data_IF_904206857631
#
_entry.id   IF_904206857631
#
_cell.length_a   1.000
_cell.length_b   1.000
_cell.length_c   1.000
_cell.angle_alpha   90.00
_cell.angle_beta   90.00
_cell.angle_gamma   90.00
#
_symmetry.space_group_name_H-M   'P 1'
#
loop_
_entity.id
_entity.type
_entity.pdbx_description
1 polymer ?
#
# COMPACT_ATOMS: atom_id res chain seq x y z
N UNK A 1 0.36 -9.31 -32.80
CA UNK A 1 1.51 -10.05 -31.69
C UNK A 1 0.83 -9.71 -30.49
N UNK A 2 0.90 -10.14 -29.59
CA UNK A 2 0.76 -10.23 -27.73
C UNK A 2 1.33 -8.92 -27.74
N UNK A 3 1.19 -8.04 -27.05
CA UNK A 3 2.41 -7.08 -25.91
C UNK A 3 2.85 -7.76 -25.24
N UNK A 4 4.20 -7.52 -24.84
CA UNK A 4 4.97 -8.31 -23.35
C UNK A 4 5.41 -6.68 -22.52
N UNK A 5 4.38 -7.34 -21.68
CA UNK A 5 5.13 -6.06 -20.01
C UNK A 5 5.86 -6.61 -19.47
N UNK A 6 6.69 -5.58 -19.00
CA UNK A 6 7.95 -6.09 -17.51
C UNK A 6 7.01 -4.94 -16.08
N UNK A 7 6.82 -5.81 -15.07
CA UNK A 7 6.16 -5.16 -13.71
C UNK A 7 7.91 -4.89 -13.09
N UNK A 8 8.34 -4.03 -12.61
CA UNK A 8 9.24 -4.02 -11.38
C UNK A 8 8.51 -3.90 -9.83
N UNK A 9 8.46 -4.58 -9.39
CA UNK A 9 7.95 -5.02 -7.74
C UNK A 9 8.67 -4.53 -6.72
N UNK A 10 8.74 -3.94 -5.72
CA UNK A 10 9.38 -3.24 -4.96
C UNK A 10 10.08 -3.96 -3.79
N UNK A 11 9.18 -5.36 -3.26
CA UNK A 11 9.60 -6.37 -2.31
C UNK A 11 9.16 -7.64 -2.91
N UNK A 12 8.15 -8.34 -3.80
CA UNK A 12 8.25 -9.99 -4.27
C UNK A 12 7.27 -10.43 -3.18
N UNK A 13 6.81 -9.97 -2.48
CA UNK A 13 6.11 -10.66 -1.38
C UNK A 13 4.31 -10.42 -1.56
N UNK A 14 3.47 -10.93 -0.60
CA UNK A 14 2.25 -10.37 -0.59
C UNK A 14 1.62 -9.98 0.84
N UNK A 15 2.50 -9.02 1.65
CA UNK A 15 2.23 -8.65 3.07
C UNK A 15 2.10 -7.31 3.03
N UNK A 16 1.57 -6.76 1.75
CA UNK A 16 1.78 -4.89 1.42
C UNK A 16 0.87 -4.72 0.13
N UNK A 17 -0.39 -3.62 0.83
CA UNK A 17 -1.30 -3.46 -0.23
C UNK A 17 -0.96 -2.79 -1.56
N UNK A 18 0.46 -2.27 -1.62
CA UNK A 18 0.92 -2.40 -3.10
C UNK A 18 0.90 -3.38 -3.97
N UNK A 19 1.76 -4.31 -3.18
CA UNK A 19 2.13 -5.68 -4.11
C UNK A 19 0.99 -6.60 -4.33
N UNK A 20 0.15 -6.24 -3.48
CA UNK A 20 -1.50 -7.02 -3.80
C UNK A 20 -1.69 -6.32 -4.68
N UNK A 21 -2.33 -5.15 -4.81
CA UNK A 21 -2.55 -4.41 -5.84
C UNK A 21 -2.09 -4.87 -7.41
N UNK A 22 -0.71 -4.24 -7.21
CA UNK A 22 -0.02 -4.88 -8.66
C UNK A 22 0.11 -6.46 -9.00
N UNK A 23 0.01 -7.43 -8.33
CA UNK A 23 -0.41 -8.94 -8.63
C UNK A 23 -1.70 -8.69 -9.23
N UNK A 24 -2.50 -8.15 -8.91
CA UNK A 24 -3.98 -8.25 -9.29
C UNK A 24 -3.92 -7.52 -10.53
N UNK A 25 -3.30 -6.12 -10.77
CA UNK A 25 -3.43 -6.16 -12.40
C UNK A 25 -2.58 -6.68 -13.29
N UNK A 26 -1.23 -7.87 -12.49
CA UNK A 26 -0.70 -8.15 -13.57
C UNK A 26 -1.15 -9.28 -14.20
N UNK A 27 -2.73 -10.45 -12.92
CA UNK A 27 -3.31 -11.16 -13.42
C UNK A 27 -4.63 -10.85 -14.39
N UNK A 28 -4.61 -10.00 -13.89
CA UNK A 28 -5.94 -9.42 -15.07
C UNK A 28 -5.19 -8.86 -16.61
N UNK A 29 -4.00 -8.34 -16.43
CA UNK A 29 -3.53 -8.07 -17.71
C UNK A 29 -3.39 -9.70 -18.37
N UNK A 30 -2.67 -10.50 -18.02
CA UNK A 30 -2.79 -11.81 -18.15
C UNK A 30 -4.44 -12.32 -18.91
N UNK A 31 -5.18 -12.43 -17.88
CA UNK A 31 -6.77 -12.67 -18.67
C UNK A 31 -6.57 -11.95 -19.82
N UNK A 32 -6.22 -10.59 -20.32
CA UNK A 32 -6.48 -9.72 -21.38
C UNK A 32 -5.59 -10.51 -22.12
N UNK A 33 -5.29 -10.67 -22.04
CA UNK A 33 -3.92 -11.41 -22.97
C UNK A 33 -2.64 -10.93 -23.65
N UNK A 34 -2.33 -10.44 -22.57
CA UNK A 34 -0.78 -9.83 -22.48
C UNK A 34 0.12 -10.61 -21.99
N UNK A 35 1.08 -10.96 -22.12
CA UNK A 35 2.58 -11.53 -21.74
C UNK A 35 2.94 -10.81 -20.66
N UNK A 36 2.86 -11.09 -19.38
CA UNK A 36 3.84 -10.77 -18.35
C UNK A 36 4.58 -11.15 -17.48
N UNK A 37 5.79 -10.28 -17.57
CA UNK A 37 7.14 -10.71 -16.62
C UNK A 37 7.07 -9.78 -15.48
N UNK A 38 7.19 -10.34 -14.62
CA UNK A 38 7.66 -9.53 -12.88
C UNK A 38 9.15 -9.78 -12.60
N UNK A 39 10.17 -8.61 -12.28
CA UNK A 39 11.41 -8.62 -11.92
C UNK A 39 11.12 -7.94 -10.15
N UNK A 40 11.60 -8.81 -9.40
CA UNK A 40 11.95 -8.46 -8.28
C UNK A 40 13.41 -8.56 -7.03
N UNK A 41 13.28 -8.20 -6.19
CA UNK A 41 14.62 -8.44 -5.13
C UNK A 41 14.55 -9.44 -4.45
N UNK A 42 15.94 -9.96 -5.14
CA UNK A 42 15.73 -11.90 -4.29
C UNK A 42 16.61 -11.47 -3.18
N UNK A 43 15.51 -11.30 -1.97
CA UNK A 43 16.08 -11.37 -0.21
C UNK A 43 16.18 -12.83 -0.04
N UNK A 44 15.87 -14.36 -0.50
CA UNK A 44 15.84 -15.64 0.06
C UNK A 44 14.90 -15.51 1.32
N UNK A 45 14.10 -15.41 0.88
CA UNK A 45 12.87 -14.99 2.71
C UNK A 45 11.78 -16.20 1.86
N UNK A 46 11.39 -17.16 2.94
CA UNK A 46 10.23 -17.84 2.62
C UNK A 46 8.69 -17.04 1.68
N UNK A 47 8.29 -15.93 1.82
CA UNK A 47 7.51 -15.37 1.80
C UNK A 47 7.54 -14.92 -0.10
N UNK A 48 9.10 -15.02 -0.21
CA UNK A 48 9.17 -14.88 -1.77
C UNK A 48 8.82 -15.95 -3.03
N UNK A 49 8.86 -17.07 -2.37
CA UNK A 49 8.79 -18.45 -2.74
C UNK A 49 7.13 -18.77 -2.94
N UNK A 50 6.41 -18.44 -2.01
CA UNK A 50 4.54 -18.14 -2.07
C UNK A 50 4.38 -17.34 -2.82
N UNK A 51 4.86 -15.60 -2.97
CA UNK A 51 4.74 -14.85 -4.00
C UNK A 51 5.33 -15.22 -6.00
N UNK A 52 6.03 -16.27 -5.71
CA UNK A 52 6.42 -16.98 -6.79
C UNK A 52 5.41 -17.83 -7.74
N UNK A 53 5.04 -18.68 -6.45
CA UNK A 53 4.69 -19.67 -6.80
C UNK A 53 2.73 -19.18 -7.52
N UNK A 54 2.43 -17.73 -6.80
CA UNK A 54 1.17 -17.45 -7.04
C UNK A 54 1.39 -17.00 -8.31
N UNK A 55 2.43 -16.22 -8.37
CA UNK A 55 2.74 -15.77 -9.72
C UNK A 55 3.05 -16.13 -11.44
N UNK A 56 3.44 -17.57 -10.70
CA UNK A 56 3.57 -18.79 -11.45
C UNK A 56 2.44 -19.45 -11.73
N UNK A 57 1.38 -19.71 -11.36
CA UNK A 57 0.23 -19.87 -11.49
C UNK A 57 -1.06 -19.38 -12.08
N UNK A 58 -0.20 -18.11 -12.51
CA UNK A 58 -1.51 -17.01 -12.92
C UNK A 58 -0.35 -16.97 -14.37
N UNK A 59 0.19 -17.80 -14.84
CA UNK A 59 1.00 -17.53 -16.20
C UNK A 59 2.21 -16.69 -16.09
N UNK A 60 2.55 -15.99 -14.96
CA UNK A 60 3.92 -14.82 -15.13
C UNK A 60 5.11 -14.97 -14.78
N UNK A 61 5.83 -15.19 -15.76
CA UNK A 61 7.02 -15.24 -15.37
C UNK A 61 7.74 -14.51 -14.20
N UNK A 62 8.84 -15.01 -13.61
CA UNK A 62 9.54 -14.29 -12.45
C UNK A 62 10.74 -14.28 -12.64
N UNK A 63 11.55 -13.32 -12.03
CA UNK A 63 12.70 -13.06 -12.41
C UNK A 63 13.33 -12.26 -10.75
N UNK A 64 13.76 -12.93 -9.45
CA UNK A 64 14.78 -12.55 -8.73
C UNK A 64 15.71 -12.20 -9.00
N UNK A 65 16.17 -10.86 -8.54
CA UNK A 65 17.42 -9.62 -8.90
C UNK A 65 18.26 -9.38 -7.46
N UNK A 66 19.03 -10.00 -7.28
CA UNK A 66 20.24 -9.96 -6.01
C UNK A 66 20.62 -8.75 -5.86
N UNK A 67 20.27 -7.92 -4.87
CA UNK A 67 20.29 -6.37 -4.75
C UNK A 67 21.13 -6.33 -3.20
N UNK A 68 22.13 -5.36 -3.36
CA UNK A 68 22.66 -4.40 -2.15
C UNK A 68 21.65 -3.88 -1.35
N UNK A 69 20.82 -3.02 -2.55
CA UNK A 69 19.20 -2.36 -1.80
C UNK A 69 18.87 -2.31 -3.28
N UNK A 70 17.70 -2.52 -3.05
CA UNK A 70 16.79 -2.03 -4.36
C UNK A 70 15.87 -0.94 -4.86
N UNK A 71 15.68 -0.38 -3.51
CA UNK A 71 14.94 0.91 -3.54
C UNK A 71 15.83 2.01 -3.55
N UNK A 72 15.74 3.27 -3.63
CA UNK A 72 16.77 4.52 -3.64
C UNK A 72 17.55 4.56 -2.14
N UNK A 73 18.65 5.56 -2.08
CA UNK A 73 19.62 5.30 -1.15
C UNK A 73 18.85 5.85 0.13
N UNK A 74 17.83 7.00 0.27
CA UNK A 74 17.19 7.29 1.21
C UNK A 74 15.94 6.62 1.29
N UNK A 75 15.74 6.13 0.91
CA UNK A 75 14.27 5.20 1.41
C UNK A 75 14.60 4.53 2.05
N UNK A 76 13.02 4.29 3.16
CA UNK A 76 13.52 3.74 4.24
C UNK A 76 13.53 2.04 3.98
N UNK A 77 14.14 1.29 5.02
CA UNK A 77 14.75 0.32 5.19
C UNK A 77 16.07 -0.38 5.45
N UNK A 78 16.69 0.64 5.75
CA UNK A 78 18.33 0.64 5.61
C UNK A 78 19.33 0.92 4.67
N UNK A 79 20.38 0.66 5.09
CA UNK A 79 21.59 1.30 3.80
C UNK A 79 22.60 -0.06 3.94
N UNK A 80 21.97 -1.30 3.54
CA UNK A 80 23.31 -1.95 3.49
C UNK A 80 24.35 -1.88 2.92
N UNK A 81 25.63 -2.46 2.98
CA UNK A 81 26.54 -2.21 2.47
C UNK A 81 26.71 -0.44 2.68
N UNK A 82 28.23 -0.39 1.68
CA UNK A 82 28.73 1.11 1.70
C UNK A 82 28.33 1.58 0.08
N UNK A 83 28.10 2.57 0.19
CA UNK A 83 27.84 3.46 -1.19
C UNK A 83 28.21 2.89 -2.68
N UNK A 84 29.84 2.34 -2.31
CA UNK A 84 29.92 1.72 -3.45
C UNK A 84 29.39 0.91 -3.85
N UNK A 85 28.92 -0.55 -2.55
CA UNK A 85 28.52 -1.54 -3.30
C UNK A 85 27.10 -1.20 -3.66
N UNK A 86 26.50 -0.35 -3.11
CA UNK A 86 24.77 0.05 -3.56
C UNK A 86 24.99 0.22 -5.06
N UNK A 87 26.18 1.18 -5.34
CA UNK A 87 26.14 1.75 -6.83
C UNK A 87 25.92 0.58 -7.81
N UNK A 88 27.34 -0.05 -7.68
CA UNK A 88 27.25 -1.23 -7.96
C UNK A 88 26.27 -2.14 -8.34
N UNK A 89 25.19 -2.44 -7.35
CA UNK A 89 23.97 -3.27 -7.38
C UNK A 89 23.34 -2.48 -8.61
N UNK A 90 23.25 -1.15 -8.36
CA UNK A 90 21.93 -0.51 -8.79
C UNK A 90 22.81 -0.80 -10.48
N UNK A 91 23.94 -0.54 -10.82
CA UNK A 91 23.86 -0.17 -12.34
C UNK A 91 24.34 -1.81 -12.81
N UNK A 92 24.21 -3.06 -11.62
CA UNK A 92 23.71 -4.30 -12.46
C UNK A 92 22.61 -4.73 -12.32
N UNK A 93 21.78 -3.96 -11.34
CA UNK A 93 20.38 -4.76 -11.75
C UNK A 93 19.51 -3.89 -12.85
N UNK A 94 20.26 -2.96 -13.02
CA UNK A 94 19.46 -1.97 -14.50
C UNK A 94 20.41 -2.72 -15.68
N UNK A 95 21.41 -3.65 -15.93
CA UNK A 95 22.08 -3.88 -16.72
C UNK A 95 21.17 -5.34 -16.82
N UNK A 96 20.52 -6.16 -15.76
CA UNK A 96 19.74 -7.19 -15.56
C UNK A 96 18.80 -7.04 -16.46
N UNK A 97 17.82 -6.03 -16.10
CA UNK A 97 16.94 -5.81 -16.53
C UNK A 97 16.78 -5.30 -17.76
N UNK A 98 17.85 -4.36 -18.44
CA UNK A 98 17.89 -4.17 -20.18
C UNK A 98 17.93 -5.63 -20.81
N UNK A 99 19.20 -6.67 -19.86
CA UNK A 99 19.27 -7.82 -20.47
C UNK A 99 17.48 -8.77 -21.19
N UNK A 100 17.15 -8.86 -19.82
CA UNK A 100 15.62 -8.93 -19.28
C UNK A 100 14.22 -8.48 -20.92
N UNK A 101 14.26 -7.39 -21.12
CA UNK A 101 13.65 -6.57 -21.81
C UNK A 101 14.05 -6.84 -23.56
N UNK A 102 15.42 -6.96 -23.59
CA UNK A 102 15.93 -7.27 -24.81
C UNK A 102 15.27 -8.29 -25.39
N UNK A 103 15.75 -9.99 -24.09
CA UNK A 103 15.58 -11.10 -24.69
C UNK A 103 13.89 -11.75 -24.54
N UNK A 104 13.10 -10.56 -23.84
CA UNK A 104 11.90 -11.37 -24.21
C UNK A 104 11.08 -10.36 -24.97
N UNK A 105 11.58 -8.79 -25.60
CA UNK A 105 10.98 -8.17 -26.76
C UNK A 105 10.17 -7.63 -25.66
N UNK A 106 10.32 -6.70 -24.88
CA UNK A 106 9.51 -6.19 -23.69
C UNK A 106 8.82 -4.83 -24.80
N UNK A 107 7.98 -4.14 -24.57
CA UNK A 107 7.58 -2.85 -25.12
C UNK A 107 6.90 -2.38 -23.90
N UNK A 108 6.73 -2.50 -23.03
CA UNK A 108 6.41 -1.60 -21.96
C UNK A 108 7.08 -2.10 -20.24
N UNK A 109 7.53 -1.05 -19.48
CA UNK A 109 7.83 -1.16 -18.31
C UNK A 109 7.06 -0.39 -17.06
N UNK A 110 6.53 -1.34 -16.20
CA UNK A 110 5.91 -0.74 -15.16
C UNK A 110 7.03 -1.24 -13.85
N UNK A 111 6.71 0.59 -13.40
CA UNK A 111 7.76 0.33 -11.88
C UNK A 111 6.73 0.41 -11.06
N UNK A 112 6.40 -0.36 -9.96
CA UNK A 112 5.43 0.09 -8.67
C UNK A 112 5.87 0.52 -7.86
N UNK A 113 5.68 1.84 -6.52
CA UNK A 113 6.06 2.22 -5.46
C UNK A 113 6.83 3.61 -6.24
N UNK A 114 7.33 4.42 -5.51
CA UNK A 114 8.43 5.54 -6.09
C UNK A 114 9.39 5.24 -5.47
N UNK A 115 10.01 3.71 -4.76
CA UNK A 115 10.98 3.21 -4.26
C UNK A 115 12.11 2.84 -5.13
N UNK A 116 11.31 1.74 -6.19
CA UNK A 116 12.29 1.64 -7.33
C UNK A 116 11.96 2.64 -8.81
N UNK A 117 13.30 2.52 -9.00
CA UNK A 117 14.02 3.10 -10.17
C UNK A 117 14.47 2.29 -11.60
N UNK A 118 15.09 1.31 -11.12
CA UNK A 118 15.67 0.40 -12.05
C UNK A 118 15.05 0.07 -13.18
N UNK A 119 13.61 -0.02 -13.29
CA UNK A 119 12.67 -0.73 -14.32
C UNK A 119 12.85 1.09 -15.33
N UNK A 120 12.64 2.35 -14.69
CA UNK A 120 12.04 3.32 -15.99
C UNK A 120 14.16 3.74 -16.36
N UNK A 121 14.90 3.46 -15.84
CA UNK A 121 16.35 3.65 -16.35
C UNK A 121 16.50 3.00 -17.48
N UNK A 122 16.29 1.46 -17.41
CA UNK A 122 16.61 0.43 -17.95
C UNK A 122 15.36 0.41 -19.91
N UNK A 123 14.60 0.91 -19.44
CA UNK A 123 13.20 1.19 -20.47
C UNK A 123 13.82 2.57 -21.20
N UNK A 124 14.50 3.38 -20.63
CA UNK A 124 15.03 4.85 -21.07
C UNK A 124 16.33 4.17 -22.08
N UNK A 125 17.06 3.46 -21.72
CA UNK A 125 18.33 2.35 -22.38
C UNK A 125 17.88 2.08 -23.82
N UNK A 126 16.78 0.98 -23.62
CA UNK A 126 16.30 0.12 -24.73
C UNK A 126 15.17 1.02 -25.05
N UNK A 127 14.95 2.28 -24.95
CA UNK A 127 13.81 3.17 -25.84
C UNK A 127 12.50 2.83 -25.81
N UNK A 128 12.03 1.96 -24.88
CA UNK A 128 10.57 1.91 -25.14
C UNK A 128 9.97 2.28 -23.98
N UNK A 129 8.93 2.25 -23.18
CA UNK A 129 7.99 3.12 -23.04
C UNK A 129 7.94 2.30 -21.34
N UNK A 130 7.50 3.12 -20.70
CA UNK A 130 7.65 3.25 -18.90
C UNK A 130 6.47 3.43 -18.16
N UNK A 131 5.76 3.18 -17.63
CA UNK A 131 4.90 3.57 -16.27
C UNK A 131 5.33 3.80 -14.97
N UNK A 132 4.69 4.62 -14.40
CA UNK A 132 5.09 5.07 -12.85
C UNK A 132 3.80 4.87 -12.27
N UNK A 133 3.69 3.66 -11.58
CA UNK A 133 2.23 3.65 -9.97
C UNK A 133 2.93 3.98 -9.11
N UNK A 134 2.42 5.01 -8.48
CA UNK A 134 2.66 5.70 -7.14
C UNK A 134 1.62 5.69 -6.00
N UNK A 135 2.27 4.77 -5.31
CA UNK A 135 1.29 4.62 -3.84
C UNK A 135 1.70 5.68 -2.49
N UNK A 136 2.79 6.34 -2.66
CA UNK A 136 3.30 7.44 -1.79
C UNK A 136 2.88 8.72 -1.48
N UNK A 137 2.38 9.12 -0.60
CA UNK A 137 2.49 10.71 -0.61
C UNK A 137 4.25 11.08 -0.27
N UNK A 138 4.20 12.37 -0.93
CA UNK A 138 5.40 12.79 -0.92
C UNK A 138 5.98 13.55 0.58
N UNK A 139 5.70 13.03 1.69
CA UNK A 139 5.80 13.10 3.09
C UNK A 139 6.62 12.53 4.07
N UNK A 140 6.61 12.78 4.86
CA UNK A 140 6.84 11.78 5.72
C UNK A 140 8.63 10.87 5.34
N UNK A 141 8.21 9.79 5.55
CA UNK A 141 9.20 9.16 5.15
C UNK A 141 10.20 8.73 3.65
N UNK A 142 8.53 9.37 3.08
CA UNK A 142 8.73 9.10 1.51
C UNK A 142 8.95 10.76 1.05
N UNK A 143 8.92 11.81 2.00
CA UNK A 143 9.43 12.75 1.29
C UNK A 143 10.44 13.06 0.45
N UNK A 144 11.42 12.05 0.91
CA UNK A 144 12.59 11.69 -0.21
C UNK A 144 12.68 12.21 -1.53
N UNK A 145 11.87 11.94 -2.18
CA UNK A 145 11.20 11.62 -3.15
C UNK A 145 10.59 12.94 -4.28
N UNK A 146 10.67 14.33 -3.50
CA UNK A 146 10.72 14.97 -3.71
C UNK A 146 11.93 15.61 -4.43
N UNK A 147 13.34 14.99 -3.97
CA UNK A 147 14.41 15.69 -4.72
C UNK A 147 14.70 14.76 -6.06
N UNK A 148 13.56 14.03 -6.32
CA UNK A 148 13.27 12.81 -7.29
C UNK A 148 12.81 13.09 -8.52
N UNK A 149 11.78 14.29 -8.19
CA UNK A 149 10.79 14.69 -9.27
C UNK A 149 10.98 14.68 -10.89
N UNK A 150 12.14 15.61 -11.06
CA UNK A 150 12.88 15.69 -12.43
C UNK A 150 13.41 14.30 -12.70
N UNK A 151 14.16 13.16 -12.24
CA UNK A 151 13.54 12.03 -12.65
C UNK A 151 12.61 11.14 -12.95
N UNK A 152 11.55 11.02 -12.33
CA UNK A 152 10.75 10.75 -12.23
C UNK A 152 9.53 10.97 -13.71
N UNK A 153 9.97 12.57 -13.81
CA UNK A 153 9.18 13.29 -14.77
C UNK A 153 9.82 12.73 -15.70
N UNK A 154 11.21 12.64 -16.25
CA UNK A 154 12.08 12.44 -17.45
C UNK A 154 11.82 11.09 -17.59
N UNK A 155 11.76 10.47 -16.62
CA UNK A 155 11.68 8.66 -17.33
C UNK A 155 10.84 8.23 -17.64
N UNK A 156 9.42 8.87 -17.37
CA UNK A 156 8.43 8.06 -17.20
C UNK A 156 7.37 8.90 -18.55
N UNK A 157 6.98 7.75 -19.05
CA UNK A 157 5.98 8.28 -20.31
C UNK A 157 4.46 8.54 -19.62
N UNK A 158 4.42 8.23 -18.50
CA UNK A 158 3.09 8.06 -17.69
C UNK A 158 3.22 7.84 -16.48
N UNK A 159 2.52 8.57 -15.45
CA UNK A 159 2.66 8.44 -14.61
C UNK A 159 1.35 8.29 -13.85
N UNK A 160 0.98 7.37 -12.80
CA UNK A 160 -0.14 6.99 -12.36
C UNK A 160 -0.24 7.16 -10.56
N UNK A 161 -1.35 7.44 -9.92
CA UNK A 161 -1.13 7.82 -8.34
C UNK A 161 -2.51 6.98 -8.00
N UNK A 162 -2.24 6.34 -7.04
CA UNK A 162 -3.49 5.98 -6.26
C UNK A 162 -4.69 7.44 -6.17
N UNK A 163 -6.23 6.88 -6.19
CA UNK A 163 -6.77 7.92 -6.09
C UNK A 163 -7.47 8.66 -5.15
N UNK A 164 -7.48 10.22 -5.56
CA UNK A 164 -8.28 11.23 -4.59
C UNK A 164 -6.50 11.86 -3.62
N UNK A 165 -6.74 12.03 -2.79
CA UNK A 165 -5.50 13.36 -2.25
C UNK A 165 -4.24 13.03 -2.82
N UNK A 166 -3.84 11.78 -2.96
CA UNK A 166 -2.20 11.10 -3.48
C UNK A 166 -1.97 11.70 -4.63
N UNK A 167 -3.33 11.43 -5.90
CA UNK A 167 -3.45 12.24 -7.40
C UNK A 167 -3.11 13.86 -7.38
N UNK A 168 -4.00 14.53 -6.64
CA UNK A 168 -4.39 15.61 -6.14
C UNK A 168 -2.74 16.66 -5.91
N UNK A 169 -1.78 16.04 -4.73
CA UNK A 169 -0.70 16.16 -4.47
C UNK A 169 0.32 16.17 -5.85
N UNK A 170 0.25 14.81 -6.36
CA UNK A 170 1.55 14.66 -7.33
C UNK A 170 0.91 15.14 -8.61
N UNK A 171 -0.36 15.66 -9.15
CA UNK A 171 -0.80 16.89 -9.93
C UNK A 171 0.34 18.44 -9.45
N UNK A 172 -0.20 18.74 -8.12
CA UNK A 172 0.88 20.01 -7.84
C UNK A 172 2.67 19.83 -7.97
N UNK A 173 2.98 18.36 -7.63
CA UNK A 173 4.42 18.15 -7.96
C UNK A 173 4.75 18.01 -9.16
N UNK A 174 3.71 17.83 -10.91
CA UNK A 174 4.06 17.43 -11.41
C UNK A 174 3.17 18.39 -13.04
N UNK A 175 3.39 19.90 -12.30
CA UNK A 175 2.40 20.89 -12.94
C UNK A 175 2.29 21.44 -14.55
N UNK A 176 3.32 20.19 -15.03
CA UNK A 176 3.41 20.37 -17.01
C UNK A 176 3.16 18.87 -17.15
N UNK A 177 2.52 17.93 -16.67
CA UNK A 177 1.91 16.74 -16.96
C UNK A 177 0.61 16.32 -16.07
N UNK A 178 -0.15 15.07 -16.59
CA UNK A 178 -1.83 14.78 -16.46
C UNK A 178 -1.14 14.03 -15.63
N UNK A 179 -1.32 13.78 -14.14
CA UNK A 179 -1.31 12.18 -13.42
C UNK A 179 -2.73 11.46 -13.62
N UNK A 180 -2.99 10.37 -14.01
CA UNK A 180 -3.86 9.13 -13.84
C UNK A 180 -3.88 9.24 -12.94
N UNK A 181 -5.11 8.21 -12.06
CA UNK A 181 -5.52 7.92 -11.14
C UNK A 181 -5.86 6.55 -11.31
N UNK A 182 -5.92 5.62 -10.13
CA UNK A 182 -5.75 4.39 -10.19
C UNK A 182 -6.87 3.86 -8.43
N UNK A 183 -7.65 2.67 -8.14
CA UNK A 183 -7.76 2.89 -7.07
C UNK A 183 -7.30 1.48 -6.86
N UNK A 184 -6.68 0.99 -6.09
CA UNK A 184 -5.39 0.27 -5.50
C UNK A 184 -6.80 -1.48 -5.38
N UNK A 185 -6.47 -2.53 -5.65
CA UNK A 185 -7.03 -3.53 -6.07
C UNK A 185 -7.18 -4.51 -4.97
N UNK A 186 -7.52 -5.05 -3.95
CA UNK A 186 -7.96 -6.09 -3.51
C UNK A 186 -8.54 -7.05 -3.74
N UNK A 187 -8.70 -8.57 -3.68
CA UNK A 187 -9.62 -9.90 -4.30
C UNK A 187 -10.41 -10.01 -2.83
N UNK A 188 -11.64 -10.21 -2.80
CA UNK A 188 -12.64 -10.42 -2.05
C UNK A 188 -13.44 -11.46 -2.31
N UNK A 189 -12.96 -12.63 -1.48
CA UNK A 189 -13.54 -14.34 -1.71
C UNK A 189 -15.16 -14.26 -1.42
N UNK A 190 -16.46 -14.32 -1.99
CA UNK A 190 -17.42 -13.95 -1.94
C UNK A 190 -17.84 -15.00 -0.75
N UNK A 191 -18.35 -14.60 -0.10
CA UNK A 191 -18.96 -15.58 1.08
C UNK A 191 -19.95 -15.89 1.04
N UNK A 192 -20.49 -17.68 0.89
CA UNK A 192 -21.42 -18.41 0.64
C UNK A 192 -22.33 -17.96 2.46
N UNK A 193 -22.27 -17.90 3.23
CA UNK A 193 -22.50 -17.35 4.12
C UNK A 193 -21.61 -16.65 5.52
N UNK A 194 -22.27 -15.85 6.14
CA UNK A 194 -22.21 -15.13 6.92
C UNK A 194 -22.03 -16.33 8.72
N UNK A 195 -20.71 -16.19 9.25
CA UNK A 195 -21.45 -16.78 10.67
C UNK A 195 -21.97 -15.46 11.35
N UNK A 196 -23.23 -16.79 11.72
CA UNK A 196 -23.96 -16.06 12.85
C UNK A 196 -23.15 -16.01 14.40
N UNK A 197 -23.68 -15.23 14.95
CA UNK A 197 -23.38 -15.24 16.51
C UNK A 197 -24.35 -15.86 17.45
N UNK A 198 -24.14 -16.41 17.93
CA UNK A 198 -24.98 -17.28 18.78
C UNK A 198 -25.50 -16.65 19.76
N UNK A 199 -24.52 -15.81 20.80
CA UNK A 199 -25.30 -14.63 21.45
C UNK A 199 -25.50 -13.04 20.83
N UNK A 200 -26.49 -12.77 21.18
CA UNK A 200 -26.53 -10.97 21.02
C UNK A 200 -25.25 -9.81 21.45
N UNK A 201 -23.81 -10.61 21.32
CA UNK A 201 -22.91 -9.83 21.40
C UNK A 201 -21.96 -8.80 20.65
N UNK A 202 -22.33 -7.93 20.61
CA UNK A 202 -21.42 -7.20 19.46
C UNK A 202 -19.70 -7.28 19.03
N UNK A 203 -19.48 -7.57 18.22
CA UNK A 203 -17.54 -7.45 18.59
C UNK A 203 -17.39 -5.64 17.53
N UNK A 204 -16.20 -5.20 18.37
CA UNK A 204 -15.41 -4.41 17.50
C UNK A 204 -14.46 -4.93 17.18
N UNK A 205 -14.42 -4.74 15.52
CA UNK A 205 -13.05 -5.48 15.46
C UNK A 205 -12.21 -4.46 13.89
N UNK A 206 -10.84 -4.60 14.31
CA UNK A 206 -9.92 -3.86 13.15
C UNK A 206 -8.63 -5.03 12.96
N UNK A 207 -8.78 -4.75 11.69
CA UNK A 207 -7.83 -5.91 10.38
C UNK A 207 -7.16 -4.94 10.44
N UNK A 208 -5.43 -5.34 9.90
CA UNK A 208 -4.41 -5.20 9.73
C UNK A 208 -3.27 -5.38 11.05
N UNK A 209 -2.18 -4.96 10.15
CA UNK A 209 -1.13 -4.63 11.31
C UNK A 209 -0.83 -4.17 12.36
N UNK A 210 -1.09 -4.19 13.51
CA UNK A 210 -0.71 -3.11 14.74
C UNK A 210 0.80 -2.39 14.63
N UNK A 211 0.51 -1.28 14.54
CA UNK A 211 1.76 -0.42 13.97
C UNK A 211 1.49 0.86 14.89
N UNK A 212 2.18 1.98 14.98
CA UNK A 212 1.95 3.04 15.58
C UNK A 212 1.09 4.06 14.45
N UNK A 213 1.25 3.56 13.33
CA UNK A 213 0.64 4.35 11.88
C UNK A 213 -0.67 3.88 11.81
N UNK A 214 -1.27 2.44 12.21
CA UNK A 214 -2.45 1.94 12.57
C UNK A 214 -3.50 2.11 13.30
N UNK A 215 -2.46 2.96 14.43
CA UNK A 215 -2.85 4.00 15.28
C UNK A 215 -3.82 2.92 16.59
N UNK A 216 -3.90 1.65 16.15
CA UNK A 216 -5.08 0.99 17.26
C UNK A 216 -5.02 1.22 19.33
N UNK A 217 -3.79 1.72 19.57
CA UNK A 217 -3.85 2.14 21.09
C UNK A 217 -5.26 3.59 20.86
N UNK A 218 -5.39 3.82 20.23
CA UNK A 218 -6.60 4.90 20.07
C UNK A 218 -8.10 4.33 20.01
N UNK A 219 -8.02 3.27 19.77
CA UNK A 219 -9.43 2.22 19.71
C UNK A 219 -9.60 1.72 20.75
N UNK A 220 -8.36 1.14 21.69
CA UNK A 220 -8.37 0.74 22.93
C UNK A 220 -9.17 1.71 23.93
N UNK A 221 -8.60 3.23 23.42
CA UNK A 221 -9.01 4.32 24.62
C UNK A 221 -10.49 4.31 24.42
N UNK A 222 -10.79 4.48 23.27
CA UNK A 222 -12.20 4.88 22.89
C UNK A 222 -13.15 3.45 23.42
N UNK A 223 -12.29 2.75 23.20
CA UNK A 223 -13.43 1.23 24.01
C UNK A 223 -13.19 1.16 25.55
N UNK A 224 -12.26 1.66 26.41
CA UNK A 224 -12.30 1.74 27.48
C UNK A 224 -13.14 2.91 27.61
N UNK A 225 -13.43 4.03 27.52
CA UNK A 225 -14.11 5.03 27.40
C UNK A 225 -15.75 4.56 27.10
N UNK A 226 -16.12 3.70 26.49
CA UNK A 226 -17.39 3.05 25.70
C UNK A 226 -18.07 2.40 26.60
N UNK A 227 -16.88 1.88 27.79
CA UNK A 227 -16.99 0.85 28.54
C UNK A 227 -18.66 0.28 28.27
N UNK A 228 -18.91 -0.55 27.35
CA UNK A 228 -20.67 -1.32 27.32
C UNK A 228 -20.16 -2.38 27.29
N UNK A 229 -21.19 -2.86 28.57
CA UNK A 229 -21.39 -4.44 28.80
C UNK A 229 -22.10 -5.52 27.16
N UNK A 230 -21.22 -6.65 27.16
CA UNK A 230 -21.85 -7.49 26.54
C UNK A 230 -20.82 -7.03 24.81
N UNK A 231 -19.68 -6.43 25.03
CA UNK A 231 -19.24 -5.66 23.85
C UNK A 231 -17.39 -6.08 23.69
N UNK A 232 -16.89 -6.77 22.94
CA UNK A 232 -15.48 -7.13 22.86
C UNK A 232 -14.96 -6.42 21.52
N UNK A 233 -13.19 -6.15 21.77
CA UNK A 233 -12.83 -5.26 21.23
C UNK A 233 -11.53 -6.85 20.36
N UNK A 234 -11.39 -7.11 18.89
CA UNK A 234 -10.80 -7.94 18.27
C UNK A 234 -10.08 -6.98 17.79
N UNK A 235 -8.57 -7.48 17.59
CA UNK A 235 -7.62 -7.35 16.48
C UNK A 235 -6.92 -8.54 15.54
N UNK A 236 -6.93 -8.11 14.39
CA UNK A 236 -6.80 -9.39 13.48
C UNK A 236 -5.62 -8.89 12.42
N UNK A 237 -4.54 -9.55 12.57
CA UNK A 237 -3.41 -8.49 12.24
C UNK A 237 -2.21 -9.26 12.35
N UNK A 238 -0.67 -9.43 11.81
CA UNK A 238 0.63 -9.56 13.00
C UNK A 238 0.77 -8.06 13.31
N UNK A 239 1.85 -8.35 14.35
CA UNK A 239 2.14 -6.47 15.08
C UNK A 239 3.41 -6.25 14.80
N UNK A 240 4.47 -4.87 15.39
CA UNK A 240 5.40 -4.61 15.21
C UNK A 240 5.31 -4.71 16.72
N UNK A 241 6.72 -5.53 17.67
CA UNK A 241 6.56 -5.90 19.01
C UNK A 241 6.35 -4.74 20.00
N UNK A 242 7.26 -3.77 19.51
CA UNK A 242 7.06 -2.49 20.41
C UNK A 242 6.32 -1.86 20.49
N UNK A 243 5.04 -2.04 19.43
CA UNK A 243 3.66 -0.78 19.49
C UNK A 243 2.91 -1.89 20.43
N UNK A 244 3.05 -3.42 20.04
CA UNK A 244 1.97 -4.64 20.80
C UNK A 244 2.01 -4.62 22.39
N UNK A 245 3.57 -4.24 22.97
CA UNK A 245 3.70 -4.22 23.79
C UNK A 245 3.05 -2.85 24.46
N UNK A 246 3.66 -1.43 23.90
CA UNK A 246 2.96 -0.75 24.62
C UNK A 246 1.28 -0.59 24.77
N UNK A 247 0.63 -1.39 23.70
CA UNK A 247 -0.81 -1.95 23.52
C UNK A 247 -1.05 -2.99 24.76
N UNK A 248 -0.35 -3.33 25.39
CA UNK A 248 -0.03 -4.53 26.83
C UNK A 248 -0.36 -3.94 28.08
N UNK A 249 0.68 -3.02 27.48
CA UNK A 249 0.56 -2.20 28.73
C UNK A 249 -0.25 -1.29 29.26
N UNK A 250 -0.89 -0.33 28.15
CA UNK A 250 -1.78 0.41 28.92
C UNK A 250 -2.95 -0.35 28.97
N UNK A 251 -2.92 -1.74 27.94
CA UNK A 251 -4.35 -2.66 28.92
C UNK A 251 -4.52 -3.20 30.07
N UNK A 252 -3.06 -3.55 30.66
CA UNK A 252 -2.73 -3.89 31.53
C UNK A 252 -3.15 -3.13 32.80
N UNK A 253 -1.96 -1.50 32.82
CA UNK A 253 -2.05 -0.41 33.61
C UNK A 253 -4.04 0.03 33.72
N UNK A 254 -4.52 -0.15 33.05
CA UNK A 254 -6.23 0.10 32.92
C UNK A 254 -7.10 -0.93 32.95
N UNK A 255 -6.56 -1.98 33.39
CA UNK A 255 -7.38 -3.38 34.30
C UNK A 255 -8.25 -3.69 32.90
N UNK A 256 -7.95 -3.17 32.10
CA UNK A 256 -9.08 -3.85 30.85
C UNK A 256 -9.56 -5.10 30.37
N UNK A 257 -10.83 -5.35 29.76
CA UNK A 257 -11.04 -6.81 29.69
C UNK A 257 -11.12 -6.68 28.56
N UNK A 258 -11.80 -7.86 27.75
CA UNK A 258 -12.57 -8.25 26.40
C UNK A 258 -11.63 -7.46 25.64
N UNK A 259 -10.00 -7.65 25.67
CA UNK A 259 -9.44 -7.29 24.40
C UNK A 259 -8.89 -8.43 23.99
N UNK A 260 -8.62 -8.81 22.63
CA UNK A 260 -8.37 -9.90 22.60
C UNK A 260 -7.21 -9.61 21.09
N UNK A 261 -6.07 -10.26 20.58
CA UNK A 261 -5.18 -10.27 19.65
C UNK A 261 -5.45 -11.72 19.11
N UNK A 262 -5.33 -11.46 17.44
CA UNK A 262 -5.67 -12.97 17.13
C UNK A 262 -4.56 -13.33 16.11
N UNK A 263 -3.66 -12.05 16.13
CA UNK A 263 -2.52 -12.54 15.27
C UNK A 263 -2.83 -12.63 14.02
N UNK A 264 -1.84 -12.57 13.15
CA UNK A 264 -1.74 -13.09 11.11
C UNK A 264 -2.89 -14.20 10.96
N UNK A 265 -3.88 -13.85 10.00
CA UNK A 265 -4.50 -14.80 9.42
C UNK A 265 -4.47 -14.31 7.93
N UNK A 266 -4.81 -15.99 7.16
CA UNK A 266 -4.59 -15.59 6.13
C UNK A 266 -5.64 -15.46 5.39
N UNK A 267 -7.14 -15.58 6.09
CA UNK A 267 -8.47 -14.84 5.45
C UNK A 267 -9.14 -14.36 6.68
N UNK A 268 -8.42 -13.50 7.53
CA UNK A 268 -9.38 -12.75 8.50
C UNK A 268 -10.83 -12.29 8.71
N UNK A 269 -11.10 -12.01 7.30
CA UNK A 269 -12.97 -11.77 6.92
C UNK A 269 -13.59 -13.18 7.51
N UNK A 270 -13.00 -14.12 7.19
CA UNK A 270 -13.80 -15.51 7.37
C UNK A 270 -14.14 -15.62 9.06
N UNK A 271 -13.25 -15.00 9.64
CA UNK A 271 -13.95 -15.02 11.12
C UNK A 271 -14.72 -14.12 11.39
N UNK A 272 -15.03 -12.83 10.07
CA UNK A 272 -16.31 -11.73 10.72
C UNK A 272 -17.49 -12.67 10.98
N UNK A 273 -18.36 -11.84 11.32
CA UNK A 273 -19.62 -12.38 12.16
C UNK A 273 -20.72 -11.36 11.57
N UNK A 274 -22.32 -11.71 11.33
CA UNK A 274 -23.21 -10.92 11.34
C UNK A 274 -23.35 -9.63 12.64
N UNK A 275 -22.44 -9.62 14.00
CA UNK A 275 -22.58 -8.51 14.86
C UNK A 275 -21.16 -7.66 15.15
N UNK A 276 -20.49 -8.07 13.85
CA UNK A 276 -19.26 -7.08 13.71
C UNK A 276 -19.07 -5.63 13.33
N UNK A 277 -18.52 -4.72 14.39
CA UNK A 277 -18.46 -3.64 14.21
C UNK A 277 -16.80 -3.08 13.29
N UNK A 278 -16.63 -2.82 12.29
CA UNK A 278 -15.17 -2.73 11.99
C UNK A 278 -15.03 -1.19 12.20
N UNK A 279 -13.11 -0.82 12.57
CA UNK A 279 -12.80 0.49 13.18
C UNK A 279 -11.62 0.14 13.00
N UNK A 280 -11.16 1.25 12.22
CA UNK A 280 -9.97 1.35 11.13
C UNK A 280 -9.19 3.00 11.74
N UNK A 281 -8.79 3.19 12.93
CA UNK A 281 -7.88 4.51 13.71
C UNK A 281 -6.85 4.76 12.66
N UNK A 282 -6.83 4.55 11.84
CA UNK A 282 -5.05 4.62 11.17
C UNK A 282 -4.97 6.30 11.17
N UNK A 283 -3.82 6.77 11.75
CA UNK A 283 -2.66 7.85 11.59
C UNK A 283 -2.77 8.30 9.83
N UNK A 284 -2.36 7.57 9.25
CA UNK A 284 -2.18 7.58 7.68
C UNK A 284 -1.84 6.37 6.46
N UNK A 285 -3.38 6.66 5.88
CA UNK A 285 -3.25 5.93 4.95
C UNK A 285 -3.16 6.44 3.70
N UNK A 286 -2.83 6.39 2.48
CA UNK A 286 -2.84 6.22 0.36
C UNK A 286 -4.34 5.65 0.44
N UNK A 287 -4.83 4.74 0.74
CA UNK A 287 -6.17 4.47 0.58
C UNK A 287 -6.95 3.67 1.78
N UNK A 288 -6.24 2.37 1.89
CA UNK A 288 -6.91 1.68 3.14
C UNK A 288 -7.78 0.69 2.62
N UNK A 289 -7.14 -0.19 1.84
CA UNK A 289 -7.49 -1.53 1.70
C UNK A 289 -8.53 -2.41 2.27
N UNK A 290 -7.97 -2.52 3.38
CA UNK A 290 -9.15 -2.73 4.87
C UNK A 290 -10.28 -2.42 4.92
N UNK A 291 -10.45 -1.28 4.74
CA UNK A 291 -11.88 -0.06 4.84
C UNK A 291 -12.36 -0.99 3.50
N UNK A 292 -12.09 -0.92 2.18
CA UNK A 292 -12.47 -1.13 1.10
C UNK A 292 -13.24 -2.74 1.24
N UNK A 293 -12.08 -3.95 1.90
CA UNK A 293 -12.45 -5.21 2.09
C UNK A 293 -13.67 -5.20 3.18
N UNK A 294 -13.92 -4.37 4.18
CA UNK A 294 -15.25 -4.56 5.39
C UNK A 294 -15.96 -3.91 4.66
N UNK A 295 -16.33 -2.81 4.26
CA UNK A 295 -17.51 -2.99 2.89
C UNK A 295 -18.00 -3.21 2.11
N UNK A 296 -16.97 -3.81 1.33
CA UNK A 296 -17.22 -5.05 0.17
C UNK A 296 -18.11 -6.39 0.90
N UNK A 297 -18.10 -6.82 2.21
CA UNK A 297 -18.24 -7.60 3.14
C UNK A 297 -19.62 -7.05 3.63
N UNK A 298 -19.88 -5.94 3.32
CA UNK A 298 -21.14 -5.79 3.94
C UNK A 298 -21.31 -5.23 5.88
N UNK A 299 -19.87 -5.03 6.02
CA UNK A 299 -20.27 -4.99 7.42
C UNK A 299 -20.00 -3.46 7.87
N UNK A 300 -20.94 -3.01 8.67
CA UNK A 300 -20.81 -1.58 9.49
C UNK A 300 -19.42 -1.36 9.73
N UNK A 301 -18.91 0.30 9.40
CA UNK A 301 -17.63 0.35 9.61
C UNK A 301 -17.57 2.25 9.70
N UNK A 302 -16.27 2.15 10.95
CA UNK A 302 -15.98 3.56 10.82
C UNK A 302 -14.33 3.70 10.69
N UNK A 303 -14.00 4.74 10.49
CA UNK A 303 -12.82 5.09 10.29
C UNK A 303 -12.50 7.20 10.65
N UNK A 304 -10.42 6.42 10.61
CA UNK A 304 -10.27 7.59 11.07
C UNK A 304 -10.14 8.88 9.86
N UNK A 305 -10.52 10.52 9.75
CA UNK A 305 -10.65 11.29 8.56
C UNK A 305 -9.30 11.62 8.45
N UNK A 306 -8.07 10.55 8.15
CA UNK A 306 -6.81 11.23 7.55
C UNK A 306 -7.09 11.19 5.75
N UNK A 307 -6.57 11.32 5.20
CA UNK A 307 -6.31 11.83 3.68
C UNK A 307 -6.73 10.94 2.61
N UNK A 308 -6.08 9.06 2.77
CA UNK A 308 -6.61 7.78 2.21
C UNK A 308 -7.66 6.97 2.47
N UNK A 309 -8.35 7.11 4.02
CA UNK A 309 -9.27 6.85 3.79
C UNK A 309 -10.64 7.91 3.57
N UNK A 310 -10.33 9.47 3.74
CA UNK A 310 -11.38 9.91 2.67
C UNK A 310 -11.35 9.85 1.45
N UNK A 311 -10.33 9.76 0.91
CA UNK A 311 -10.15 9.28 -0.37
C UNK A 311 -10.50 7.97 -1.07
N UNK A 312 -10.78 7.03 -0.30
CA UNK A 312 -11.39 5.69 0.23
C UNK A 312 -12.82 5.88 0.49
N UNK A 313 -13.22 6.68 1.16
CA UNK A 313 -14.57 6.48 1.45
C UNK A 313 -15.67 7.15 0.25
N UNK A 314 -14.81 8.41 0.06
CA UNK A 314 -15.40 8.85 -1.38
C UNK A 314 -15.92 8.28 -2.69
N UNK A 315 -14.43 7.40 -2.63
CA UNK A 315 -14.23 6.44 -4.01
C UNK A 315 -15.54 5.37 -3.90
N UNK A 316 -15.66 4.94 -2.46
CA UNK A 316 -17.02 3.96 -1.85
C UNK A 316 -18.58 4.49 -1.92
N UNK A 317 -18.57 5.69 -1.99
CA UNK A 317 -19.73 6.20 -2.47
C UNK A 317 -20.20 6.37 -0.47
N UNK A 318 -19.59 6.60 -0.05
CA UNK A 318 -19.52 7.33 0.99
C UNK A 318 -20.14 6.24 1.95
N UNK A 319 -19.83 4.87 2.45
CA UNK A 319 -20.27 3.50 3.03
C UNK A 319 -19.72 3.84 4.49
N UNK A 320 -20.56 3.96 5.18
CA UNK A 320 -19.56 3.65 6.92
C UNK A 320 -19.74 5.24 7.41
N UNK A 321 -18.87 5.45 8.08
CA UNK A 321 -18.52 6.62 9.47
C UNK A 321 -17.35 6.97 9.30
N UNK A 322 -16.68 8.33 9.24
CA UNK A 322 -15.86 8.70 9.26
C UNK A 322 -15.86 9.74 10.79
N UNK A 323 -14.54 9.84 11.63
CA UNK A 323 -14.40 10.39 12.82
C UNK A 323 -13.47 11.16 12.69
N UNK A 324 -12.89 12.94 13.17
CA UNK A 324 -11.67 13.37 13.46
C UNK A 324 -10.83 12.20 14.06
N UNK A 325 -9.93 11.83 13.38
CA UNK A 325 -8.34 11.88 14.01
C UNK A 325 -8.20 12.23 15.29
N UNK A 326 -7.64 11.58 16.25
CA UNK A 326 -7.26 12.07 17.54
C UNK A 326 -8.52 12.24 18.96
N UNK A 327 -9.77 12.64 18.02
CA UNK A 327 -10.61 12.84 18.75
C UNK A 327 -11.70 11.41 19.61
N UNK A 328 -11.13 11.12 20.57
CA UNK A 328 -11.46 10.13 21.21
C UNK A 328 -12.99 10.20 21.65
N UNK A 329 -13.80 11.10 22.18
CA UNK A 329 -15.18 11.60 22.63
C UNK A 329 -15.86 11.08 21.32
N UNK A 330 -15.56 11.90 20.24
CA UNK A 330 -16.37 11.44 18.74
C UNK A 330 -16.05 9.93 18.18
N UNK A 331 -14.77 9.99 18.20
CA UNK A 331 -14.54 8.06 18.27
C UNK A 331 -15.75 6.75 18.89
N UNK A 332 -15.61 7.54 20.49
CA UNK A 332 -16.28 6.63 21.22
C UNK A 332 -17.97 7.16 21.14
N UNK A 333 -18.12 8.51 20.91
CA UNK A 333 -19.65 8.73 20.63
C UNK A 333 -20.37 7.96 19.43
N UNK A 334 -19.32 7.80 18.30
CA UNK A 334 -19.92 7.03 17.10
C UNK A 334 -20.29 5.67 17.30
N UNK A 335 -18.96 4.92 17.70
CA UNK A 335 -19.06 3.60 17.92
C UNK A 335 -20.64 3.48 18.71
N UNK A 336 -21.06 3.62 19.87
CA UNK A 336 -22.18 3.96 20.51
C UNK A 336 -23.17 4.04 19.90
N UNK A 337 -23.17 5.15 18.82
CA UNK A 337 -24.47 5.54 17.92
C UNK A 337 -24.83 4.06 17.05
N UNK A 338 -23.64 3.69 16.21
CA UNK A 338 -23.82 2.59 15.17
C UNK A 338 -23.79 1.32 16.13
N UNK A 339 -24.00 1.30 17.25
CA UNK A 339 -23.90 0.14 17.90
C UNK A 339 -25.45 -0.28 18.65
N UNK A 340 -25.97 1.13 19.04
CA UNK A 340 -27.04 1.63 19.41
C UNK A 340 -28.64 1.43 18.18
N UNK A 341 -28.04 1.58 16.89
CA UNK A 341 -28.42 1.56 15.43
C UNK A 341 -27.94 0.55 14.68
N UNK A 342 -27.39 -0.73 14.76
CA UNK A 342 -27.04 -1.45 14.25
C UNK A 342 -27.52 -2.53 13.35
N UNK A 343 -28.45 -2.72 13.48
CA UNK A 343 -29.68 -3.49 12.86
C UNK A 343 -29.56 -2.74 11.36
N UNK A 344 -30.20 -1.62 11.56
CA UNK A 344 -30.30 -0.60 10.50
C UNK A 344 -28.71 -0.12 9.70
N UNK A 345 -27.63 -0.01 10.35
CA UNK A 345 -26.48 -0.05 10.10
C UNK A 345 -26.13 -1.08 8.90
N UNK A 346 -26.30 -2.30 9.95
CA UNK A 346 -26.07 -3.50 8.84
C UNK A 346 -26.54 -3.45 7.59
N UNK A 347 -28.00 -3.69 7.60
CA UNK A 347 -29.17 -3.36 6.38
C UNK A 347 -28.67 -2.31 5.25
N UNK A 348 -28.30 -1.44 5.99
CA UNK A 348 -27.19 -0.46 4.32
C UNK A 348 -26.54 -1.10 4.29
N UNK A 349 -25.29 -1.11 4.94
CA UNK A 349 -23.82 -1.82 4.73
C UNK A 349 -24.10 -2.92 3.62
N UNK A 350 -25.41 -3.99 3.64
CA UNK A 350 -25.42 -5.24 2.66
C UNK A 350 -25.88 -4.79 1.99
N UNK A 351 -27.01 -3.80 1.94
CA UNK A 351 -27.53 -3.39 0.40
C UNK A 351 -26.63 -2.61 -0.80
N UNK A 352 -25.69 -2.10 -0.09
CA UNK A 352 -24.27 -1.37 -0.90
C UNK A 352 -23.57 -2.26 -1.60
N UNK A 353 -23.22 -3.49 -1.22
CA UNK A 353 -22.43 -4.09 -1.85
C UNK A 353 -22.54 -4.87 -3.44
N UNK A 354 -23.60 -4.58 -4.06
CA UNK A 354 -23.85 -4.95 -4.98
C UNK A 354 -23.36 -3.70 -6.20
N UNK A 355 -23.54 -2.37 -6.12
CA UNK A 355 -23.49 -1.43 -6.52
C UNK A 355 -21.74 -1.15 -6.22
N UNK A 356 -21.41 -1.52 -5.27
CA UNK A 356 -19.72 -1.33 -4.45
C UNK A 356 -18.98 -2.65 -5.56
N UNK A 357 -19.16 -3.65 -5.84
CA UNK A 357 -18.31 -4.55 -6.39
C UNK A 357 -18.88 -4.58 -7.90
N UNK A 358 -19.57 -3.55 -7.95
CA UNK A 358 -19.44 -3.34 -9.54
C UNK A 358 -18.24 -2.10 -9.88
N UNK A 359 -18.70 -1.28 -8.83
CA UNK A 359 -17.70 -0.07 -9.20
C UNK A 359 -16.25 0.00 -9.10
N UNK A 360 -16.12 -1.34 -7.66
CA UNK A 360 -14.48 -2.00 -7.35
C UNK A 360 -14.41 -3.10 -8.65
N UNK A 361 -14.48 -3.30 -9.42
CA UNK A 361 -14.07 -4.10 -10.43
C UNK A 361 -12.64 -3.74 -11.23
N UNK A 362 -12.22 -5.05 -11.02
CA UNK A 362 -10.69 -5.14 -12.02
C UNK A 362 -10.97 -3.96 -13.25
N UNK A 363 -12.10 -4.18 -14.10
CA UNK A 363 -12.24 -3.36 -15.30
C UNK A 363 -12.14 -1.61 -14.70
N UNK A 364 -12.82 -1.40 -14.16
CA UNK A 364 -13.55 0.00 -13.21
C UNK A 364 -12.29 0.47 -12.73
N UNK A 365 -11.48 -0.02 -11.71
CA UNK A 365 -10.13 0.77 -10.70
C UNK A 365 -8.91 0.64 -11.79
N UNK A 366 -8.60 -0.19 -13.15
CA UNK A 366 -7.34 -0.01 -13.84
C UNK A 366 -7.65 0.01 -15.09
N UNK A 367 -9.07 1.03 -15.26
CA UNK A 367 -8.92 1.53 -16.46
C UNK A 367 -8.48 2.45 -16.88
N UNK A 368 -7.86 3.10 -16.64
CA UNK A 368 -6.96 4.79 -16.92
C UNK A 368 -6.05 4.00 -17.45
N UNK A 369 -4.96 2.58 -16.56
CA UNK A 369 -3.82 2.10 -16.76
C UNK A 369 -3.80 1.06 -17.90
N UNK A 370 -5.23 0.50 -18.28
CA UNK A 370 -5.25 -0.36 -19.83
C UNK A 370 -5.57 0.61 -20.71
N UNK A 371 -6.19 1.51 -20.81
CA UNK A 371 -6.30 2.70 -21.62
C UNK A 371 -5.01 2.79 -22.31
N UNK A 372 -3.88 3.44 -21.21
CA UNK A 372 -2.36 3.79 -21.08
C UNK A 372 -1.70 2.92 -22.40
N UNK A 373 -2.09 1.27 -21.57
CA UNK A 373 -1.31 0.66 -22.51
C UNK A 373 -1.27 0.50 -23.76
N UNK A 374 -2.65 0.44 -24.52
CA UNK A 374 -3.45 0.34 -25.13
C UNK A 374 -2.60 1.69 -26.31
N UNK A 375 -1.90 2.42 -26.17
CA UNK A 375 -1.59 4.14 -26.96
C UNK A 375 -0.18 3.47 -26.90
N UNK A 376 0.06 4.14 -28.35
CA UNK A 376 1.29 3.54 -28.46
C UNK A 376 2.35 4.74 -28.58
N UNK A 377 2.34 5.77 -27.55
CA UNK A 377 2.78 6.95 -27.99
C UNK A 377 4.48 6.44 -26.89
N UNK A 378 5.25 7.12 -27.43
CA UNK A 378 6.82 7.04 -26.47
C UNK A 378 7.02 8.36 -26.46
N UNK A 379 7.90 8.80 -25.26
CA UNK A 379 8.50 9.95 -24.98
C UNK A 379 9.88 9.55 -24.93
N UNK A 380 10.68 9.65 -26.00
CA UNK A 380 11.90 9.86 -26.42
C UNK A 380 12.67 10.31 -25.18
N UNK A 381 13.38 9.01 -24.40
CA UNK A 381 14.21 9.54 -23.09
C UNK A 381 15.93 9.40 -23.14
N UNK A 382 16.30 10.54 -23.37
CA UNK A 382 17.97 10.17 -23.33
C UNK A 382 18.41 10.27 -21.99
N UNK A 383 19.12 8.97 -21.75
CA UNK A 383 20.31 8.72 -20.60
C UNK A 383 21.35 9.89 -20.75
N UNK A 384 21.91 10.31 -19.92
CA UNK A 384 22.95 10.89 -19.92
C UNK A 384 24.10 10.91 -18.75
N UNK A 385 24.92 11.30 -18.47
CA UNK A 385 26.33 11.20 -18.01
C UNK A 385 25.67 12.10 -16.43
N UNK A 386 24.94 12.87 -16.28
CA UNK A 386 24.09 13.55 -15.14
C UNK A 386 23.28 12.84 -14.46
N UNK A 387 22.30 11.77 -15.15
CA UNK A 387 21.83 10.87 -14.70
C UNK A 387 22.58 9.97 -14.40
N UNK A 388 23.09 9.40 -14.85
CA UNK A 388 24.15 8.09 -13.96
C UNK A 388 24.77 8.57 -12.85
N UNK A 389 25.53 10.18 -13.11
CA UNK A 389 26.17 10.63 -11.87
C UNK A 389 25.24 11.02 -10.64
N UNK A 390 23.87 11.39 -10.96
CA UNK A 390 22.69 11.50 -10.25
C UNK A 390 22.58 10.25 -9.23
N UNK A 391 22.72 9.20 -9.95
CA UNK A 391 22.66 7.42 -9.11
C UNK A 391 23.73 7.26 -8.09
N UNK A 392 24.84 8.05 -8.79
CA UNK A 392 26.19 7.84 -7.97
C UNK A 392 26.90 8.55 -7.14
N UNK A 393 26.00 9.85 -7.10
CA UNK A 393 26.46 11.34 -6.34
C UNK A 393 26.51 10.74 -5.08
N UNK A 394 27.33 11.02 -3.94
CA UNK A 394 27.71 11.31 -2.49
C UNK A 394 26.62 12.39 -1.77
N UNK A 395 26.12 13.26 -2.80
CA UNK A 395 25.55 14.16 -2.15
C UNK A 395 24.00 13.83 -0.87
N UNK A 396 23.85 12.56 -1.04
CA UNK A 396 22.96 11.87 -0.37
C UNK A 396 23.45 11.54 1.10
N UNK A 397 24.94 11.27 1.26
CA UNK A 397 25.49 10.74 2.44
C UNK A 397 25.70 12.16 3.42
N UNK A 398 26.03 13.36 2.66
CA UNK A 398 26.05 14.83 3.77
C UNK A 398 25.09 15.35 4.36
N UNK A 399 23.79 14.99 3.96
CA UNK A 399 22.33 15.68 4.24
C UNK A 399 22.38 14.64 5.68
N UNK A 400 22.11 13.38 5.37
CA UNK A 400 22.16 12.62 6.18
C UNK A 400 22.99 12.12 7.39
N UNK A 401 24.34 12.45 7.02
CA UNK A 401 25.20 12.90 8.54
C UNK A 401 25.09 13.99 9.06
N UNK A 402 24.76 15.00 8.49
CA UNK A 402 24.61 16.48 9.28
C UNK A 402 23.03 16.59 9.59
N UNK A 403 21.99 15.39 9.53
CA UNK A 403 20.96 15.28 10.31
C UNK A 403 21.30 14.08 11.59
N UNK A 404 21.90 13.67 11.43
CA UNK A 404 22.21 12.50 12.33
C UNK A 404 23.05 13.36 13.14
N UNK A 405 24.14 14.08 12.76
CA UNK A 405 25.18 14.71 13.51
C UNK A 405 23.87 16.13 14.29
N UNK A 406 23.60 16.46 13.54
CA UNK A 406 22.30 17.36 14.24
C UNK A 406 21.07 16.94 15.37
N UNK A 407 20.90 15.51 15.16
CA UNK A 407 20.11 14.80 16.24
C UNK A 407 21.50 14.72 17.50
N UNK A 408 22.56 14.36 17.38
CA UNK A 408 22.82 13.98 18.26
C UNK A 408 23.65 15.19 19.11
N UNK A 409 23.62 16.52 18.32
CA UNK A 409 23.58 17.87 19.44
C UNK A 409 22.81 18.03 19.64
N UNK A 410 21.35 17.65 19.66
CA UNK A 410 19.88 17.69 20.02
C UNK A 410 20.10 17.21 21.43
N UNK A 411 20.64 15.98 21.00
CA UNK A 411 20.26 15.34 22.53
C UNK A 411 20.85 15.51 23.44
N UNK A 412 22.59 15.68 22.89
CA UNK A 412 23.36 16.03 24.29
C UNK A 412 23.30 17.52 24.63
N UNK A 413 22.15 18.28 24.30
CA UNK A 413 21.93 19.52 25.17
C UNK A 413 20.56 18.94 26.43
N UNK A 414 19.81 18.21 25.54
CA UNK A 414 18.70 17.70 26.53
C UNK A 414 19.14 17.00 28.04
N UNK A 415 20.19 16.49 27.98
CA UNK A 415 21.12 16.12 29.59
C UNK A 415 22.13 17.06 30.00
#
# INVERSE_FOLDING_TARGET
>A
MTKTILFISPTGTLDNGAEISIVNLMKFLVKKGYRVLNVFPDYKVPSQEEYQVELQKAGIETYGLSAVKWWWEEAPGGSPGNHFLRVNSYNKNVKDIRNIIVENNVELVISNTVNVFQGALAAAFENIRHFWLIHEFPEGEFGYYKEKLDFIDKFSDEIFAVTGALTEDLEKCFPNRRIYSFAPYTQIEPKEEIKTESNNQHRIVSVGRLTQRKNQLELIKAFQMLNRAGTELVFLGAWDEDYKQLCDDYIAEQDLKNISFWGYLDDPWSEITDKDLAVFPSSMETFGLVYVESVLNGIPTILSDNAGHKSAFEYMNEQGHIYPLGDLDALTRMISEVLDGYDQEKLKAVQAVSSLKERYSLESVYANITEKIGDDVLRHKKVTQKDIDFLNSRKALTKSVKSAVKKLFQLKKMN
#
